data_IF_612055208209
#
_entry.id   IF_612055208209
#
_cell.length_a   1.000
_cell.length_b   1.000
_cell.length_c   1.000
_cell.angle_alpha   90.00
_cell.angle_beta   90.00
_cell.angle_gamma   90.00
#
_symmetry.space_group_name_H-M   'P 1'
#
loop_
_entity.id
_entity.type
_entity.pdbx_description
1 polymer ?
#
# COMPACT_ATOMS: atom_id res chain seq x y z
N UNK A 1 14.56 -9.56 -26.98
CA UNK A 1 13.56 -10.70 -27.57
C UNK A 1 12.10 -11.30 -26.36
N UNK A 2 11.22 -11.42 -26.38
CA UNK A 2 10.42 -11.56 -25.46
C UNK A 2 10.81 -13.33 -24.92
N UNK A 3 11.33 -13.29 -23.26
CA UNK A 3 11.12 -14.73 -22.56
C UNK A 3 10.29 -15.77 -22.88
N UNK A 4 10.68 -17.19 -22.75
CA UNK A 4 9.39 -18.09 -22.89
C UNK A 4 8.10 -18.05 -22.35
N UNK A 5 8.56 -17.11 -20.58
CA UNK A 5 7.61 -17.24 -19.84
C UNK A 5 6.54 -15.79 -19.97
N UNK A 6 7.10 -14.55 -21.09
CA UNK A 6 6.42 -13.57 -21.44
C UNK A 6 5.54 -14.10 -22.37
N UNK A 7 5.90 -14.70 -23.31
CA UNK A 7 5.14 -15.53 -24.32
C UNK A 7 3.83 -16.66 -24.03
N UNK A 8 4.37 -17.41 -22.40
CA UNK A 8 3.42 -18.72 -22.44
C UNK A 8 2.16 -17.23 -21.75
N UNK A 9 2.55 -16.07 -20.81
CA UNK A 9 1.45 -15.08 -19.81
C UNK A 9 0.74 -14.46 -21.05
N UNK A 10 1.68 -14.10 -22.40
CA UNK A 10 0.69 -13.30 -23.59
C UNK A 10 -0.59 -14.26 -24.10
N UNK A 11 -0.19 -15.77 -24.03
CA UNK A 11 -0.96 -16.41 -24.86
C UNK A 11 -2.12 -17.07 -23.83
N UNK A 12 -2.14 -16.99 -22.64
CA UNK A 12 -3.05 -17.17 -21.88
C UNK A 12 -4.44 -15.98 -21.41
N UNK A 13 -3.49 -14.68 -21.87
CA UNK A 13 -3.96 -13.67 -21.69
C UNK A 13 -5.15 -13.54 -23.11
N UNK A 14 -4.33 -13.57 -24.06
CA UNK A 14 -4.73 -13.83 -25.63
C UNK A 14 -6.46 -15.08 -25.56
N UNK A 15 -6.06 -15.93 -24.90
CA UNK A 15 -6.97 -17.13 -24.85
C UNK A 15 -8.06 -16.61 -24.12
N UNK A 16 -7.75 -16.07 -22.67
CA UNK A 16 -8.92 -15.94 -21.21
C UNK A 16 -9.27 -14.43 -21.30
N UNK A 17 -8.55 -13.34 -21.79
CA UNK A 17 -8.57 -12.28 -21.12
C UNK A 17 -8.97 -11.10 -22.35
N UNK A 18 -8.55 -11.03 -23.91
CA UNK A 18 -8.29 -10.08 -24.32
C UNK A 18 -9.66 -10.37 -25.40
N UNK A 19 -10.25 -9.39 -25.52
CA UNK A 19 -11.65 -8.77 -26.22
C UNK A 19 -12.84 -9.20 -25.21
N UNK A 20 -12.63 -9.25 -23.92
CA UNK A 20 -13.77 -9.77 -22.72
C UNK A 20 -13.11 -8.20 -22.01
N UNK A 21 -14.65 -8.18 -21.25
CA UNK A 21 -15.38 -7.12 -20.37
C UNK A 21 -15.22 -8.11 -18.62
N UNK A 22 -14.82 -7.70 -17.64
CA UNK A 22 -15.18 -8.30 -17.11
C UNK A 22 -16.82 -8.79 -16.43
N UNK A 23 -16.89 -9.44 -16.13
CA UNK A 23 -18.30 -10.17 -15.55
C UNK A 23 -17.99 -10.44 -13.85
N UNK A 24 -18.79 -9.50 -13.38
CA UNK A 24 -18.57 -9.37 -12.07
C UNK A 24 -20.12 -9.64 -11.18
N UNK A 25 -21.20 -10.14 -12.25
CA UNK A 25 -22.51 -9.99 -11.36
C UNK A 25 -22.69 -10.67 -10.33
N UNK A 26 -21.96 -12.18 -10.47
CA UNK A 26 -21.98 -13.03 -9.12
C UNK A 26 -20.82 -12.57 -8.01
N UNK A 27 -20.35 -11.64 -8.42
CA UNK A 27 -19.34 -11.07 -6.80
C UNK A 27 -20.51 -10.02 -6.29
N UNK A 28 -19.77 -9.89 -4.97
CA UNK A 28 -20.28 -8.44 -4.17
C UNK A 28 -19.80 -7.37 -5.19
N UNK A 29 -21.08 -6.50 -5.09
CA UNK A 29 -20.39 -5.38 -6.22
C UNK A 29 -20.25 -4.29 -5.25
N UNK A 30 -20.40 -4.34 -4.05
CA UNK A 30 -19.38 -2.84 -2.93
C UNK A 30 -18.13 -3.31 -2.85
N UNK A 31 -17.53 -4.18 -3.26
CA UNK A 31 -15.84 -5.14 -3.56
C UNK A 31 -15.55 -4.18 -4.78
N UNK A 32 -14.81 -3.05 -4.19
CA UNK A 32 -13.62 -2.40 -5.26
C UNK A 32 -12.58 -3.34 -5.78
N UNK A 33 -12.02 -4.89 -5.56
CA UNK A 33 -11.30 -5.51 -5.69
C UNK A 33 -12.18 -6.59 -6.76
N UNK A 34 -13.19 -6.56 -7.51
CA UNK A 34 -14.12 -7.54 -8.16
C UNK A 34 -13.57 -7.63 -9.42
N UNK A 35 -13.28 -6.93 -10.15
CA UNK A 35 -12.57 -6.96 -11.41
C UNK A 35 -11.14 -7.33 -11.19
N UNK A 36 -10.43 -7.41 -10.20
CA UNK A 36 -8.92 -7.21 -10.27
C UNK A 36 -9.33 -9.57 -9.67
N UNK A 37 -9.98 -9.79 -8.99
CA UNK A 37 -10.65 -11.13 -8.61
C UNK A 37 -11.05 -11.58 -10.35
N UNK A 38 -11.99 -11.56 -10.66
CA UNK A 38 -11.77 -11.13 -12.53
C UNK A 38 -10.61 -11.91 -12.88
N UNK A 39 -9.96 -10.62 -13.28
CA UNK A 39 -8.61 -11.12 -14.37
C UNK A 39 -7.65 -12.38 -13.48
N UNK A 40 -7.38 -11.93 -12.02
CA UNK A 40 -6.30 -13.64 -11.52
C UNK A 40 -6.75 -14.70 -12.03
N UNK A 41 -8.53 -14.88 -11.78
CA UNK A 41 -9.05 -16.29 -12.10
C UNK A 41 -8.23 -16.44 -13.81
N UNK A 42 -8.86 -15.64 -14.68
CA UNK A 42 -8.76 -15.50 -16.11
C UNK A 42 -7.49 -15.97 -16.06
N UNK A 43 -6.38 -15.37 -15.77
CA UNK A 43 -4.91 -16.00 -15.77
C UNK A 43 -4.94 -17.12 -14.93
N UNK A 44 -5.35 -17.90 -15.05
CA UNK A 44 -4.99 -18.74 -14.23
C UNK A 44 -4.34 -18.57 -12.41
N UNK A 45 -4.23 -17.49 -11.64
CA UNK A 45 -3.89 -17.55 -10.72
C UNK A 45 -4.62 -17.83 -9.65
N UNK A 46 -3.90 -18.66 -8.28
CA UNK A 46 -4.77 -19.45 -7.37
C UNK A 46 -4.53 -18.18 -6.48
N UNK A 47 -5.58 -17.88 -5.52
CA UNK A 47 -5.23 -17.13 -4.66
C UNK A 47 -4.15 -17.64 -3.44
N UNK A 48 -3.83 -17.34 -3.03
CA UNK A 48 -2.52 -17.59 -1.63
C UNK A 48 -2.17 -16.84 -1.04
N UNK A 49 -1.69 -16.66 0.30
CA UNK A 49 -1.33 -15.28 1.28
C UNK A 49 0.45 -15.55 0.55
N UNK A 50 1.15 -15.93 -0.62
CA UNK A 50 2.64 -15.64 -0.51
C UNK A 50 2.67 -14.23 -0.86
N UNK A 51 3.97 -13.64 -0.63
CA UNK A 51 4.76 -12.97 -1.58
C UNK A 51 5.65 -12.96 -2.63
N UNK A 52 5.44 -14.23 -3.18
CA UNK A 52 5.80 -14.46 -4.35
C UNK A 52 5.39 -13.42 -5.56
N UNK A 53 5.72 -13.96 -6.84
CA UNK A 53 5.10 -13.04 -7.84
C UNK A 53 4.19 -14.27 -8.47
N UNK A 54 2.65 -13.40 -9.03
CA UNK A 54 1.40 -14.18 -9.80
C UNK A 54 1.26 -15.11 -10.39
N UNK A 55 2.41 -15.05 -11.54
CA UNK A 55 2.13 -15.74 -12.71
C UNK A 55 3.86 -16.20 -13.14
N UNK A 56 4.61 -17.59 -13.32
CA UNK A 56 5.91 -17.53 -13.80
C UNK A 56 6.85 -16.78 -13.44
N UNK A 57 6.89 -15.83 -12.22
CA UNK A 57 7.76 -15.36 -11.89
C UNK A 57 7.31 -13.39 -11.76
N UNK A 58 6.92 -13.30 -12.61
CA UNK A 58 6.19 -11.96 -12.55
C UNK A 58 4.74 -11.68 -12.01
N UNK A 59 4.81 -10.34 -11.40
CA UNK A 59 3.89 -9.79 -11.06
C UNK A 59 2.78 -9.17 -11.20
N UNK A 60 1.94 -9.71 -11.55
CA UNK A 60 0.28 -9.00 -11.73
C UNK A 60 0.05 -7.94 -11.20
N UNK A 61 -0.63 -6.90 -12.17
CA UNK A 61 -1.59 -5.66 -11.50
C UNK A 61 -2.37 -5.43 -12.72
N UNK A 62 -3.60 -5.05 -11.76
CA UNK A 62 -4.58 -4.66 -12.18
C UNK A 62 -4.65 -2.98 -12.78
N UNK A 63 -4.87 -2.44 -14.02
CA UNK A 63 -4.95 -1.37 -14.14
C UNK A 63 -6.62 -0.88 -13.21
N UNK A 64 -5.70 0.46 -12.97
CA UNK A 64 -6.43 0.92 -11.88
C UNK A 64 -6.74 2.60 -12.24
N UNK A 65 -7.72 3.30 -11.89
CA UNK A 65 -8.32 4.34 -12.33
C UNK A 65 -6.93 5.90 -12.28
N UNK A 66 -6.39 5.55 -10.79
CA UNK A 66 -5.14 6.48 -10.25
C UNK A 66 -3.30 5.94 -9.97
N UNK A 67 -3.48 5.23 -9.52
CA UNK A 67 -2.65 5.03 -8.56
C UNK A 67 -2.34 2.90 -8.46
N UNK A 68 -1.38 2.44 -8.68
CA UNK A 68 -0.86 1.17 -8.64
C UNK A 68 -0.71 0.97 -7.56
N UNK A 69 -0.60 -0.16 -6.42
CA UNK A 69 0.34 -0.22 -5.19
C UNK A 69 1.32 -1.28 -5.58
N UNK A 70 2.24 -1.42 -4.95
CA UNK A 70 3.25 -2.36 -5.16
C UNK A 70 3.13 -3.34 -3.72
N UNK A 71 2.54 -2.67 -2.96
CA UNK A 71 2.06 -4.00 -2.28
C UNK A 71 1.33 -3.60 -0.67
N UNK A 72 0.48 -4.12 0.09
CA UNK A 72 0.02 -3.85 1.20
C UNK A 72 1.24 -4.53 2.31
N UNK A 73 2.00 -3.23 3.20
CA UNK A 73 3.19 -3.77 3.81
C UNK A 73 3.03 -3.35 4.96
N UNK A 74 2.20 -3.84 6.44
CA UNK A 74 2.19 -2.90 7.38
C UNK A 74 3.55 -2.45 7.82
N UNK A 75 3.92 -1.59 8.79
CA UNK A 75 5.05 -1.04 9.80
C UNK A 75 5.31 -2.57 10.61
N UNK A 76 6.85 -2.47 10.83
CA UNK A 76 7.01 -3.60 11.41
C UNK A 76 7.37 -3.17 13.67
N UNK A 77 6.98 -1.90 13.90
CA UNK A 77 6.23 -1.19 14.87
C UNK A 77 5.35 -0.36 14.76
N UNK A 78 4.81 -0.28 15.19
CA UNK A 78 3.87 0.38 15.34
C UNK A 78 3.25 1.45 17.04
N UNK A 79 3.45 2.30 17.71
CA UNK A 79 3.59 2.80 18.79
C UNK A 79 2.44 2.03 20.23
N UNK A 80 1.29 1.71 19.16
CA UNK A 80 -0.02 1.06 19.60
C UNK A 80 -0.15 -0.40 20.17
N UNK A 81 1.39 -0.55 19.69
CA UNK A 81 1.72 -1.99 20.04
C UNK A 81 3.17 -2.12 20.56
N UNK A 82 3.41 -0.99 20.98
CA UNK A 82 5.21 -1.09 22.05
C UNK A 82 4.21 -1.19 23.67
N UNK A 83 4.61 -1.95 24.42
CA UNK A 83 4.53 -2.87 25.81
C UNK A 83 4.91 -1.80 26.74
N UNK A 84 5.82 -1.03 26.29
CA UNK A 84 6.69 0.13 27.25
C UNK A 84 5.57 1.33 27.25
N UNK A 85 5.08 1.83 26.09
CA UNK A 85 4.17 2.83 26.01
C UNK A 85 2.64 2.62 26.56
N UNK A 86 2.20 1.30 26.20
CA UNK A 86 0.88 0.84 26.20
C UNK A 86 1.01 -0.51 26.97
N UNK A 87 0.97 -1.14 28.36
CA UNK A 87 0.70 -1.96 28.37
C UNK A 87 -0.07 -2.71 27.77
N UNK A 88 0.54 -4.24 28.20
CA UNK A 88 -0.31 -5.56 27.56
C UNK A 88 -1.39 -6.05 28.49
N UNK A 89 -2.56 -5.90 28.22
CA UNK A 89 -3.46 -6.21 28.96
C UNK A 89 -3.96 -7.38 28.71
N UNK A 90 -4.68 -8.41 29.35
CA UNK A 90 -5.28 -9.50 28.84
C UNK A 90 -6.78 -9.30 28.31
N UNK A 91 -6.52 -9.83 26.81
CA UNK A 91 -8.42 -9.84 26.56
C UNK A 91 -8.28 -8.32 25.38
N UNK A 92 -6.84 -7.44 25.12
CA UNK A 92 -6.67 -6.38 25.02
C UNK A 92 -6.16 -6.85 23.47
N UNK A 93 -6.93 -6.29 22.43
CA UNK A 93 -6.62 -6.32 21.22
C UNK A 93 -5.70 -5.60 20.47
N UNK A 94 -4.81 -5.49 19.17
CA UNK A 94 -4.21 -4.31 18.70
C UNK A 94 -5.12 -3.66 18.30
N UNK A 95 -6.35 -4.08 17.46
CA UNK A 95 -7.32 -3.51 16.85
C UNK A 95 -8.00 -2.16 18.35
N UNK A 96 -8.04 -2.63 19.65
CA UNK A 96 -8.64 -2.33 20.82
C UNK A 96 -7.50 -0.73 20.95
N UNK A 97 -6.19 -1.41 21.41
CA UNK A 97 -5.05 -0.43 21.20
C UNK A 97 -5.16 0.81 20.39
N UNK A 98 -5.23 0.37 19.19
CA UNK A 98 -4.91 1.59 17.97
C UNK A 98 -6.87 2.29 18.62
N UNK A 99 -7.64 1.65 18.16
CA UNK A 99 -8.92 2.53 18.48
C UNK A 99 -8.68 3.81 19.84
N UNK A 100 -8.43 2.76 21.08
CA UNK A 100 -8.65 3.88 22.06
C UNK A 100 -6.90 4.47 22.07
N UNK A 101 -5.69 4.21 21.73
CA UNK A 101 -4.46 5.07 22.41
C UNK A 101 -4.25 5.88 21.38
N UNK A 102 -4.66 5.24 19.80
CA UNK A 102 -3.68 5.45 18.52
C UNK A 102 -4.47 6.63 17.65
N UNK A 103 -5.86 6.59 17.32
CA UNK A 103 -6.69 7.01 16.48
C UNK A 103 -7.43 8.13 17.56
N UNK A 104 -7.22 8.24 18.25
CA UNK A 104 -8.01 9.68 19.30
C UNK A 104 -6.84 10.90 19.01
N UNK A 105 -5.69 10.44 18.85
CA UNK A 105 -4.42 11.10 19.11
C UNK A 105 -4.07 11.56 17.39
N UNK A 106 -3.40 10.83 16.91
CA UNK A 106 -3.65 11.11 15.41
C UNK A 106 -4.41 10.65 14.42
N UNK A 107 -5.73 10.40 14.34
CA UNK A 107 -6.54 10.26 13.52
C UNK A 107 -7.24 11.34 13.53
N UNK A 108 -8.25 11.68 11.64
CA UNK A 108 -8.91 12.58 11.95
C UNK A 108 -10.63 12.00 12.02
N UNK A 109 -11.11 12.76 12.80
CA UNK A 109 -12.87 12.24 12.20
C UNK A 109 -13.21 12.75 11.09
N UNK A 110 -14.59 11.76 10.48
CA UNK A 110 -14.78 12.29 9.13
C UNK A 110 -16.23 12.44 9.68
N UNK A 111 -16.67 13.54 9.53
CA UNK A 111 -18.03 14.06 9.69
C UNK A 111 -19.58 13.07 9.04
N UNK A 112 -19.05 13.09 7.93
CA UNK A 112 -20.36 11.82 6.64
C UNK A 112 -20.04 10.70 7.62
N UNK A 113 -19.41 10.38 8.13
CA UNK A 113 -19.21 8.81 8.71
C UNK A 113 -19.13 9.06 10.51
N UNK A 114 -19.86 9.53 10.90
CA UNK A 114 -20.40 9.77 12.52
C UNK A 114 -19.49 9.75 13.03
N UNK A 115 -18.08 10.87 12.80
CA UNK A 115 -17.57 11.13 13.12
C UNK A 115 -16.41 9.91 13.62
N UNK A 116 -16.03 9.00 12.77
CA UNK A 116 -15.91 7.79 12.65
C UNK A 116 -14.01 8.46 12.55
N UNK A 117 -13.31 7.58 13.06
CA UNK A 117 -11.79 8.17 13.47
C UNK A 117 -10.88 7.48 12.23
N UNK A 118 -9.73 8.16 11.30
CA UNK A 118 -9.20 7.82 10.40
C UNK A 118 -7.81 7.56 10.17
N UNK A 119 -6.87 7.00 10.22
CA UNK A 119 -5.78 7.33 9.83
C UNK A 119 -5.01 7.45 9.04
N UNK A 120 -5.81 8.45 7.82
CA UNK A 120 -5.67 8.24 6.25
C UNK A 120 -5.91 9.49 5.83
N UNK A 121 -5.41 9.94 4.61
CA UNK A 121 -5.42 11.76 4.17
C UNK A 121 -4.56 12.06 4.78
N UNK A 122 -5.02 13.24 5.21
CA UNK A 122 -4.60 14.23 6.00
C UNK A 122 -3.53 14.33 7.12
N UNK A 123 -3.59 13.17 7.94
CA UNK A 123 -2.60 12.72 9.04
C UNK A 123 -1.42 11.80 8.41
N UNK A 124 -1.60 11.60 7.09
CA UNK A 124 -0.35 10.87 6.26
C UNK A 124 0.43 11.72 6.20
N UNK A 125 1.68 11.50 6.29
CA UNK A 125 2.66 12.71 6.05
C UNK A 125 3.42 12.05 4.41
N UNK A 126 3.84 13.44 3.39
CA UNK A 126 4.39 12.91 2.60
C UNK A 126 6.42 12.51 3.05
N UNK A 127 6.89 12.12 2.24
CA UNK A 127 8.42 12.01 2.40
C UNK A 127 9.24 13.45 2.87
N UNK A 128 9.60 13.50 3.84
CA UNK A 128 10.89 14.78 4.08
C UNK A 128 9.78 15.80 4.54
N UNK A 129 8.30 15.93 4.97
CA UNK A 129 7.34 16.85 4.75
C UNK A 129 6.35 17.05 5.99
N UNK A 130 6.63 17.77 6.97
CA UNK A 130 5.55 18.04 8.25
C UNK A 130 4.41 18.46 7.72
N UNK A 131 3.16 17.38 8.29
CA UNK A 131 1.61 17.57 8.06
C UNK A 131 1.48 18.41 8.92
N UNK A 132 0.02 18.84 9.13
CA UNK A 132 -0.81 19.69 9.89
C UNK A 132 -0.76 18.80 10.88
N UNK A 133 -0.72 17.59 11.13
CA UNK A 133 -0.89 16.39 12.39
C UNK A 133 0.75 16.45 13.34
N UNK A 134 1.68 17.19 12.88
CA UNK A 134 2.83 17.29 13.53
C UNK A 134 3.75 15.97 12.91
N UNK A 135 3.42 15.21 11.99
CA UNK A 135 3.93 14.43 11.71
C UNK A 135 4.71 14.71 9.84
N UNK A 136 6.12 13.23 10.41
CA UNK A 136 6.81 13.53 9.22
C UNK A 136 7.38 11.89 8.59
N UNK A 137 7.14 11.51 7.43
CA UNK A 137 7.75 10.44 7.21
C UNK A 137 9.27 10.29 6.29
N UNK A 138 10.03 9.87 6.72
CA UNK A 138 11.51 9.84 6.51
C UNK A 138 11.68 8.64 6.53
N UNK A 139 13.16 8.54 5.66
CA UNK A 139 13.71 7.59 5.07
C UNK A 139 15.14 7.40 5.91
N UNK A 140 15.80 6.77 6.96
CA UNK A 140 16.66 6.64 7.52
C UNK A 140 17.81 6.44 7.09
N UNK A 141 19.46 6.73 7.58
CA UNK A 141 20.43 6.27 6.88
C UNK A 141 20.67 5.01 6.31
N UNK A 142 19.85 3.84 7.25
CA UNK A 142 19.71 2.18 6.94
C UNK A 142 18.94 2.22 5.88
N UNK A 143 18.27 2.82 5.44
CA UNK A 143 17.15 2.75 4.96
C UNK A 143 15.54 2.21 5.46
N UNK A 144 15.48 2.15 6.80
CA UNK A 144 14.52 2.05 7.18
C UNK A 144 13.77 3.51 7.24
N UNK A 145 12.56 3.16 7.72
CA UNK A 145 11.16 3.96 7.29
C UNK A 145 10.64 4.10 8.22
N UNK A 146 10.60 5.47 8.90
CA UNK A 146 9.72 6.17 10.00
C UNK A 146 9.11 7.04 9.57
N UNK A 147 7.53 6.81 10.76
CA UNK A 147 7.11 8.00 10.21
C UNK A 147 7.14 8.87 11.75
N UNK A 148 7.50 9.89 11.87
CA UNK A 148 7.60 10.54 13.44
C UNK A 148 6.58 11.54 13.89
N UNK A 149 6.33 11.99 15.20
CA UNK A 149 5.50 12.81 15.90
C UNK A 149 6.70 13.66 16.28
N UNK A 150 5.76 14.91 16.12
CA UNK A 150 6.10 16.07 17.00
C UNK A 150 5.71 17.32 17.73
N UNK A 151 5.65 17.15 18.57
CA UNK A 151 3.69 18.09 19.44
C UNK A 151 4.52 19.57 19.30
N UNK A 152 5.50 19.77 19.00
CA UNK A 152 5.58 21.43 18.75
C UNK A 152 5.24 21.36 17.05
N UNK A 153 5.06 20.51 16.67
CA UNK A 153 4.88 21.18 15.01
C UNK A 153 3.49 20.64 14.61
N UNK A 154 2.81 19.86 15.70
CA UNK A 154 1.28 19.68 15.46
C UNK A 154 0.73 21.13 15.53
N UNK A 155 -0.24 21.11 14.51
CA UNK A 155 -0.54 22.62 14.10
C UNK A 155 -2.56 22.79 14.54
N UNK A 156 -2.77 21.33 15.28
CA UNK A 156 -4.12 20.97 15.10
C UNK A 156 -4.66 22.20 16.77
N UNK A 157 -5.55 22.86 16.79
CA UNK A 157 -6.21 23.90 17.64
C UNK A 157 -6.74 22.75 19.22
N UNK A 158 -6.86 21.51 18.94
CA UNK A 158 -7.36 20.65 19.81
C UNK A 158 -5.66 19.72 20.58
N UNK A 159 -4.93 19.87 20.06
CA UNK A 159 -4.06 19.42 19.87
C UNK A 159 -3.42 19.06 21.82
N UNK A 160 -3.84 20.38 22.85
CA UNK A 160 -3.47 20.46 24.16
C UNK A 160 -4.59 19.55 25.29
N UNK A 161 -5.39 18.96 24.56
CA UNK A 161 -6.51 18.27 25.20
C UNK A 161 -6.50 16.94 24.77
N UNK A 162 -6.16 16.58 23.51
CA UNK A 162 -5.90 14.96 22.79
C UNK A 162 -4.72 14.26 23.24
N UNK A 163 -3.33 15.00 22.98
CA UNK A 163 -1.78 14.75 23.19
C UNK A 163 -1.56 14.62 24.74
N UNK A 164 -1.57 13.09 24.99
CA UNK A 164 -0.89 13.50 26.30
C UNK A 164 0.40 13.48 26.72
N UNK A 165 0.48 14.31 28.01
CA UNK A 165 1.84 15.23 28.25
C UNK A 165 3.14 14.23 27.79
N UNK A 166 3.11 12.75 28.01
CA UNK A 166 4.27 11.85 27.39
C UNK A 166 4.52 12.50 26.10
N UNK A 167 3.53 12.50 25.11
CA UNK A 167 4.38 12.94 23.46
C UNK A 167 4.64 14.14 23.30
N UNK A 168 4.50 15.05 24.44
CA UNK A 168 4.69 16.58 24.34
C UNK A 168 6.08 16.91 24.47
N UNK A 169 7.00 15.63 24.91
CA UNK A 169 8.35 16.70 25.42
C UNK A 169 9.28 16.14 24.44
N UNK A 170 9.42 15.54 23.11
CA UNK A 170 10.35 15.32 22.56
C UNK A 170 9.57 14.48 21.19
N UNK A 171 10.23 14.21 19.91
CA UNK A 171 9.86 13.78 18.78
C UNK A 171 9.72 12.20 19.36
N UNK A 172 8.74 11.47 18.58
CA UNK A 172 8.53 9.86 18.70
C UNK A 172 8.03 9.42 17.80
N UNK A 173 8.53 8.04 17.39
CA UNK A 173 8.28 6.71 16.31
C UNK A 173 6.85 6.76 16.40
N UNK A 174 5.68 6.83 15.48
CA UNK A 174 4.62 6.35 15.25
C UNK A 174 4.85 4.82 14.76
N UNK A 175 5.34 5.01 13.63
CA UNK A 175 5.78 3.80 12.67
C UNK A 175 6.79 3.20 12.18
N UNK A 176 7.27 2.56 12.48
CA UNK A 176 8.08 1.77 11.36
C UNK A 176 8.35 0.75 10.95
N UNK A 177 8.88 0.78 9.27
CA UNK A 177 9.70 -0.16 8.46
C UNK A 177 10.97 -0.49 8.40
N UNK A 178 10.93 -2.01 8.41
CA UNK A 178 12.93 -2.51 8.72
C UNK A 178 12.86 -2.40 7.33
N UNK A 179 14.10 -2.03 7.04
CA UNK A 179 14.65 -2.13 5.80
C UNK A 179 14.93 -3.42 5.08
N UNK A 180 15.07 -4.19 6.06
CA UNK A 180 15.83 -5.56 5.41
C UNK A 180 14.48 -6.71 5.24
N UNK A 181 13.55 -6.16 6.13
CA UNK A 181 11.72 -7.03 5.64
C UNK A 181 11.26 -6.14 4.81
N UNK A 182 11.12 -4.97 4.36
CA UNK A 182 10.37 -4.28 2.59
C UNK A 182 11.52 -4.76 2.20
N UNK A 183 12.62 -4.90 2.09
CA UNK A 183 14.00 -5.84 1.46
C UNK A 183 13.78 -7.07 0.68
N UNK A 184 13.21 -7.87 1.41
CA UNK A 184 12.84 -9.09 1.27
C UNK A 184 11.50 -9.07 0.23
N UNK A 185 10.27 -8.14 1.11
CA UNK A 185 8.83 -7.78 0.53
C UNK A 185 9.09 -7.40 -0.99
N UNK A 186 9.85 -6.37 -1.71
CA UNK A 186 10.05 -6.12 -2.64
C UNK A 186 10.46 -6.92 -4.00
N UNK A 187 11.75 -7.60 -3.05
CA UNK A 187 12.61 -8.64 -4.31
C UNK A 187 12.00 -10.15 -4.22
N UNK A 188 11.15 -10.70 -3.37
CA UNK A 188 10.57 -11.48 -3.75
C UNK A 188 9.58 -11.77 -4.29
N UNK A 189 8.39 -10.52 -4.81
CA UNK A 189 7.78 -10.07 -5.16
C UNK A 189 7.78 -9.44 -6.68
N UNK A 190 8.85 -8.71 -6.87
CA UNK A 190 9.24 -7.44 -8.18
C UNK A 190 10.53 -8.27 -8.44
N UNK A 191 11.24 -8.68 -8.00
CA UNK A 191 12.80 -8.72 -8.49
C UNK A 191 12.91 -9.98 -8.93
N UNK A 192 11.98 -10.92 -9.86
CA UNK A 192 12.22 -12.50 -9.91
C UNK A 192 12.22 -12.25 -11.79
N UNK A 193 11.12 -11.78 -12.26
CA UNK A 193 11.49 -11.97 -13.44
C UNK A 193 10.77 -10.53 -14.07
N UNK A 194 9.75 -9.43 -13.27
CA UNK A 194 9.61 -8.36 -13.53
C UNK A 194 8.15 -8.28 -13.00
N UNK A 195 7.51 -7.63 -13.49
CA UNK A 195 5.43 -7.44 -13.97
C UNK A 195 5.19 -7.24 -15.06
N UNK A 196 3.54 -7.40 -14.81
CA UNK A 196 2.92 -7.24 -16.44
C UNK A 196 1.36 -6.76 -15.86
N UNK A 197 0.52 -5.88 -16.49
CA UNK A 197 -0.71 -5.36 -16.41
C UNK A 197 -1.43 -5.62 -17.30
N UNK A 198 -3.06 -6.01 -17.24
CA UNK A 198 -3.75 -6.22 -18.46
C UNK A 198 -4.31 -4.93 -18.44
N UNK A 199 -4.15 -4.19 -19.69
CA UNK A 199 -4.95 -2.94 -19.73
C UNK A 199 -6.48 -2.85 -20.58
N UNK A 200 -7.17 -1.84 -20.49
CA UNK A 200 -8.61 -2.16 -20.82
C UNK A 200 -8.73 -0.29 -21.91
N UNK A 201 -9.33 -0.43 -23.04
CA UNK A 201 -10.03 0.25 -23.93
C UNK A 201 -11.33 1.27 -23.09
N UNK A 202 -11.57 2.28 -23.51
CA UNK A 202 -12.15 3.16 -23.02
C UNK A 202 -13.98 2.45 -22.92
N UNK A 203 -14.18 0.99 -23.04
CA UNK A 203 -15.92 0.40 -22.75
C UNK A 203 -14.87 -0.69 -21.90
N UNK A 204 -13.73 -0.60 -21.47
CA UNK A 204 -13.56 -1.38 -20.15
C UNK A 204 -13.10 -3.01 -20.70
N UNK A 205 -13.07 -3.05 -22.31
CA UNK A 205 -13.00 -4.69 -22.20
C UNK A 205 -11.18 -4.74 -22.42
N UNK A 206 -10.88 -5.59 -22.15
CA UNK A 206 -9.45 -6.25 -22.08
C UNK A 206 -8.40 -5.89 -23.56
N UNK A 207 -8.03 -5.08 -23.69
CA UNK A 207 -7.30 -5.16 -25.29
C UNK A 207 -6.02 -4.88 -25.68
N UNK A 208 -5.05 -4.98 -23.95
CA UNK A 208 -2.91 -4.58 -23.78
C UNK A 208 -2.87 -5.70 -22.94
N UNK A 209 -1.39 -6.30 -23.10
CA UNK A 209 -0.48 -6.75 -21.82
C UNK A 209 0.64 -5.90 -21.81
N UNK A 210 1.17 -5.07 -20.71
CA UNK A 210 2.38 -4.84 -21.11
C UNK A 210 3.38 -5.59 -19.79
N UNK A 211 4.57 -5.31 -20.19
CA UNK A 211 5.71 -5.85 -19.04
C UNK A 211 6.12 -4.58 -18.86
N UNK A 212 6.90 -4.85 -17.53
CA UNK A 212 8.01 -4.05 -17.15
C UNK A 212 8.95 -4.56 -16.43
N UNK A 213 9.96 -4.01 -16.32
CA UNK A 213 11.55 -4.78 -15.70
C UNK A 213 11.05 -5.12 -14.14
N UNK A 214 12.21 -6.30 -13.74
CA UNK A 214 12.38 -6.60 -12.27
C UNK A 214 12.76 -5.08 -11.36
N UNK A 215 11.91 -5.18 -10.02
CA UNK A 215 12.19 -3.95 -9.41
C UNK A 215 12.91 -4.62 -8.19
N UNK A 216 13.78 -3.91 -8.19
CA UNK A 216 14.93 -4.39 -7.00
C UNK A 216 14.35 -3.41 -5.50
N UNK A 217 14.67 -3.71 -4.07
CA UNK A 217 14.60 -2.92 -3.13
C UNK A 217 15.53 -1.39 -3.45
N UNK A 218 16.70 -1.57 -4.10
CA UNK A 218 17.55 -0.37 -4.30
C UNK A 218 16.97 0.50 -4.74
N UNK A 219 15.84 0.38 -6.44
CA UNK A 219 15.33 1.38 -7.30
C UNK A 219 14.12 1.62 -6.25
N UNK A 220 13.34 0.39 -5.69
CA UNK A 220 12.29 1.39 -4.74
C UNK A 220 12.47 2.01 -4.02
N UNK A 221 13.31 1.93 -2.88
CA UNK A 221 13.42 2.68 -2.04
C UNK A 221 14.03 4.61 -2.30
N UNK A 222 14.96 4.06 -3.48
CA UNK A 222 15.39 5.39 -4.15
C UNK A 222 13.62 6.68 -4.36
N UNK A 223 13.01 5.49 -5.30
CA UNK A 223 11.91 6.57 -5.35
C UNK A 223 10.70 6.64 -4.32
N UNK A 224 11.05 6.56 -3.33
CA UNK A 224 10.22 6.35 -1.53
C UNK A 224 10.98 7.73 -1.19
N UNK A 225 12.40 7.69 -1.59
CA UNK A 225 12.97 8.59 -0.93
C UNK A 225 12.85 10.28 -1.92
N UNK A 226 12.38 10.28 -3.11
CA UNK A 226 12.13 11.27 -4.20
C UNK A 226 10.65 11.47 -4.13
N UNK A 227 9.77 10.45 -2.99
CA UNK A 227 8.22 10.74 -3.31
C UNK A 227 7.46 10.22 -4.15
N UNK A 228 8.15 9.55 -4.96
CA UNK A 228 7.15 8.78 -6.15
C UNK A 228 6.57 7.94 -6.18
N UNK A 229 6.88 7.20 -4.96
CA UNK A 229 6.44 5.76 -4.33
C UNK A 229 6.09 6.24 -3.25
N UNK A 230 4.84 6.60 -2.58
CA UNK A 230 4.27 7.27 -1.49
C UNK A 230 3.46 6.42 -0.59
N UNK A 231 3.43 6.46 0.77
CA UNK A 231 2.63 5.68 1.82
C UNK A 231 1.01 5.86 1.56
N UNK A 232 0.41 5.05 1.58
CA UNK A 232 -1.35 5.52 1.71
C UNK A 232 -1.82 4.55 2.50
N UNK A 233 -2.22 4.90 4.06
CA UNK A 233 -3.08 4.59 5.33
C UNK A 233 -4.46 3.67 5.03
N UNK A 234 -4.90 2.92 4.81
CA UNK A 234 -6.46 2.59 4.64
C UNK A 234 -7.02 2.33 6.25
N UNK A 235 -6.24 2.96 7.32
CA UNK A 235 -6.90 2.76 8.86
C UNK A 235 -7.47 3.30 9.12
N UNK A 236 -8.86 2.79 9.93
CA UNK A 236 -9.69 3.28 10.12
C UNK A 236 -10.78 2.94 11.92
N UNK A 237 -11.33 2.85 12.26
CA UNK A 237 -11.66 2.29 13.62
C UNK A 237 -12.56 0.97 13.88
N UNK A 238 -13.51 0.77 12.64
CA UNK A 238 -14.18 -0.39 12.07
C UNK A 238 -12.97 -1.15 11.11
N UNK A 239 -12.25 -0.86 10.73
CA UNK A 239 -11.50 -1.79 9.88
C UNK A 239 -10.58 -2.58 10.41
N UNK A 240 -10.65 -3.94 10.61
CA UNK A 240 -10.25 -5.06 11.61
C UNK A 240 -8.39 -5.47 10.80
N UNK A 241 -8.47 -4.75 9.09
CA UNK A 241 -6.93 -4.69 8.68
C UNK A 241 -6.77 -3.48 8.07
N UNK A 242 -5.94 -2.74 9.20
CA UNK A 242 -5.10 -1.41 8.40
C UNK A 242 -4.38 -1.47 7.82
N UNK A 243 -4.82 -1.04 6.34
CA UNK A 243 -4.23 -1.53 5.17
C UNK A 243 -2.74 -0.29 4.94
N UNK A 244 -1.84 -0.59 4.61
CA UNK A 244 -0.30 -0.28 4.49
C UNK A 244 0.34 0.10 3.09
N UNK A 245 -0.63 0.97 2.39
CA UNK A 245 -0.41 0.63 1.04
C UNK A 245 0.93 1.53 0.57
N UNK A 246 1.74 0.60 -0.56
CA UNK A 246 2.70 1.46 -0.92
C UNK A 246 2.58 1.82 -2.00
N UNK A 247 2.65 3.03 -2.88
CA UNK A 247 1.84 3.13 -4.18
C UNK A 247 2.57 4.26 -4.55
N UNK A 248 2.45 4.32 -6.32
CA UNK A 248 2.47 5.05 -7.11
C UNK A 248 1.41 5.31 -8.40
N UNK A 249 2.02 6.69 -8.89
CA UNK A 249 0.61 6.92 -9.59
C UNK A 249 0.79 6.44 -11.05
N UNK A 250 -0.17 6.12 -12.33
CA UNK A 250 -0.31 5.06 -12.85
C UNK A 250 0.78 6.07 -13.94
N UNK A 251 0.78 6.89 -14.24
CA UNK A 251 1.37 7.31 -15.16
C UNK A 251 2.92 7.18 -14.93
N UNK A 252 3.66 6.76 -13.35
CA UNK A 252 4.75 6.04 -13.04
C UNK A 252 4.74 4.95 -13.54
N UNK A 253 3.99 3.98 -13.40
CA UNK A 253 3.93 2.45 -13.53
C UNK A 253 3.87 2.37 -15.05
N UNK A 254 3.13 3.86 -15.93
CA UNK A 254 3.05 2.85 -17.50
C UNK A 254 4.59 3.92 -17.86
N UNK A 255 5.20 4.71 -17.12
CA UNK A 255 6.44 4.97 -17.96
C UNK A 255 7.42 3.77 -17.82
N UNK A 256 7.13 2.73 -16.48
CA UNK A 256 8.18 1.76 -16.68
C UNK A 256 7.47 0.52 -17.77
N UNK A 257 7.03 0.89 -18.40
CA UNK A 257 6.39 -0.21 -19.72
C UNK A 257 7.58 -0.68 -20.53
N UNK A 258 8.02 -1.81 -20.39
CA UNK A 258 9.38 -2.42 -21.79
C UNK A 258 8.64 -2.55 -22.88
N UNK A 259 7.54 -3.70 -23.09
CA UNK A 259 6.94 -4.34 -24.05
C UNK A 259 5.37 -4.50 -23.96
N UNK A 260 4.32 -3.96 -25.04
CA UNK A 260 3.28 -4.75 -25.01
C UNK A 260 2.69 -5.18 -26.20
N UNK A 261 1.94 -6.41 -25.82
CA UNK A 261 1.33 -7.01 -26.85
C UNK A 261 -0.14 -6.71 -26.92
N UNK A 262 -0.68 -7.09 -28.21
CA UNK A 262 -2.25 -7.32 -28.36
C UNK A 262 -2.98 -7.49 -26.98
#
# INVERSE_FOLDING_TARGET
MASSQEQEIVQIFMENVYGKSPDTSQQNQNHDGKKGHWLEKQMGIKPNASNAPDLLGFEMKNQTTSKTTFGDWSPNYFIFNDKEIIPREKGVTAVHRRNTHFLPIWGQPNVEKENRLSWSGKPIPKIDQWNGFGCILLVCPNNDIEIIYDYQRDQRLDKESIVPQRYKQSPIVIARWDATKLAKKVNDKFNQKGWFTCKTDNFGVYNQICFGDPITFNNWIYLVKIGVVFYDSGMYETNPRPYAQWRANNSYWDSLIRQTYP
#
